data_IF_894953253221
#
_entry.id   IF_894953253221
#
_cell.length_a   1.000
_cell.length_b   1.000
_cell.length_c   1.000
_cell.angle_alpha   90.00
_cell.angle_beta   90.00
_cell.angle_gamma   90.00
#
_symmetry.space_group_name_H-M   'P 1'
#
loop_
_entity.id
_entity.type
_entity.pdbx_description
1 polymer ?
#
# COMPACT_ATOMS: atom_id res chain seq x y z
N UNK A 1 15.17 -16.21 -38.10
CA UNK A 1 15.98 -15.58 -36.69
C UNK A 1 15.59 -14.74 -35.83
N UNK A 2 15.36 -13.58 -36.10
CA UNK A 2 14.91 -12.27 -35.21
C UNK A 2 14.21 -13.07 -34.57
N UNK A 3 13.07 -13.40 -34.62
CA UNK A 3 11.67 -14.00 -33.63
C UNK A 3 12.44 -15.58 -32.65
N UNK A 4 13.05 -16.03 -32.87
CA UNK A 4 13.51 -17.02 -32.52
C UNK A 4 14.35 -16.33 -31.15
N UNK A 5 15.02 -15.26 -31.27
CA UNK A 5 15.86 -14.93 -30.21
C UNK A 5 15.22 -13.61 -29.65
N UNK A 6 14.08 -13.41 -29.67
CA UNK A 6 13.33 -12.20 -28.89
C UNK A 6 12.40 -13.33 -27.76
N UNK A 7 12.11 -14.42 -28.22
CA UNK A 7 11.65 -15.50 -27.14
C UNK A 7 12.64 -16.27 -26.63
N UNK A 8 13.98 -16.34 -26.90
CA UNK A 8 14.63 -16.61 -26.16
C UNK A 8 15.37 -15.92 -25.64
N UNK A 9 15.43 -14.40 -25.46
CA UNK A 9 15.01 -13.27 -24.14
C UNK A 9 14.48 -13.36 -23.28
N UNK A 10 13.03 -13.62 -23.98
CA UNK A 10 11.63 -13.14 -22.78
C UNK A 10 11.84 -14.68 -22.08
N UNK A 11 12.24 -15.76 -22.89
CA UNK A 11 12.79 -17.01 -21.88
C UNK A 11 13.55 -16.77 -20.56
N UNK A 12 14.58 -16.12 -20.87
CA UNK A 12 15.97 -16.27 -19.95
C UNK A 12 15.74 -14.66 -19.32
N UNK A 13 14.72 -14.04 -19.11
CA UNK A 13 14.54 -12.77 -18.36
C UNK A 13 14.08 -13.24 -17.05
N UNK A 14 13.54 -14.57 -16.97
CA UNK A 14 13.31 -14.99 -15.34
C UNK A 14 14.24 -15.12 -14.56
N UNK A 15 15.55 -15.55 -14.98
CA UNK A 15 16.42 -16.65 -14.58
C UNK A 15 17.67 -15.60 -14.28
N UNK A 16 17.96 -13.96 -14.05
CA UNK A 16 18.67 -13.33 -14.05
C UNK A 16 18.57 -12.32 -12.35
N UNK A 17 16.96 -12.86 -11.89
CA UNK A 17 17.72 -12.60 -9.85
C UNK A 17 18.06 -13.04 -9.27
N UNK A 18 19.56 -12.99 -9.49
CA UNK A 18 20.19 -13.10 -8.62
C UNK A 18 19.98 -12.43 -7.47
N UNK A 19 19.45 -13.13 -6.15
CA UNK A 19 19.20 -12.33 -4.56
C UNK A 19 20.71 -12.21 -4.37
N UNK A 20 21.28 -11.02 -4.30
CA UNK A 20 22.03 -10.54 -3.98
C UNK A 20 21.81 -9.74 -3.05
N UNK A 21 22.38 -10.80 -1.78
CA UNK A 21 22.43 -10.25 -0.48
C UNK A 21 23.83 -9.13 -0.10
N UNK A 22 23.02 -8.30 -0.49
CA UNK A 22 24.05 -6.89 -0.29
C UNK A 22 24.87 -7.56 1.58
N UNK A 23 26.45 -8.01 1.32
CA UNK A 23 26.93 -7.95 2.14
C UNK A 23 27.08 -6.06 2.49
N UNK A 24 26.70 -5.45 3.42
CA UNK A 24 26.91 -4.53 3.50
C UNK A 24 28.60 -3.99 4.08
N UNK A 25 28.78 -3.43 3.11
CA UNK A 25 30.27 -3.07 3.04
C UNK A 25 30.47 -2.33 4.31
N UNK A 26 30.53 -2.49 5.64
CA UNK A 26 30.98 -1.59 6.83
C UNK A 26 30.46 -0.41 6.64
N UNK A 27 28.90 0.14 6.75
CA UNK A 27 28.85 1.52 6.70
C UNK A 27 28.25 1.76 8.31
N UNK A 28 28.91 2.77 9.00
CA UNK A 28 27.95 3.06 10.52
C UNK A 28 26.86 4.21 9.62
N UNK A 29 26.12 3.16 10.15
CA UNK A 29 24.93 3.95 9.71
C UNK A 29 23.36 3.27 10.52
N UNK A 30 22.37 3.75 10.66
CA UNK A 30 21.31 3.32 11.25
C UNK A 30 19.86 2.76 9.96
N UNK A 31 18.83 1.80 10.72
CA UNK A 31 18.08 1.16 10.10
C UNK A 31 16.67 1.80 10.29
N UNK A 32 15.78 2.22 9.78
CA UNK A 32 14.97 2.65 10.20
C UNK A 32 13.26 1.53 9.79
N UNK A 33 12.78 1.65 10.55
CA UNK A 33 11.38 0.77 10.44
C UNK A 33 9.87 1.31 10.87
N UNK A 34 9.00 2.13 10.18
CA UNK A 34 7.89 2.31 10.37
C UNK A 34 6.44 1.70 10.27
N UNK A 35 5.81 0.95 11.53
CA UNK A 35 4.25 0.87 10.83
C UNK A 35 3.33 2.21 11.03
N UNK A 36 2.86 2.94 10.33
CA UNK A 36 1.69 3.69 10.03
C UNK A 36 0.73 3.44 9.99
N UNK A 37 -0.53 3.69 10.68
CA UNK A 37 -1.92 3.53 10.57
C UNK A 37 -2.25 4.55 10.66
N UNK A 38 -3.23 4.91 10.03
CA UNK A 38 -4.14 6.02 9.41
C UNK A 38 -5.69 5.60 9.83
N UNK A 39 -6.13 6.90 10.87
CA UNK A 39 -7.66 6.78 11.07
C UNK A 39 -8.59 7.76 10.22
N UNK A 40 -9.93 7.74 10.16
CA UNK A 40 -10.66 8.36 9.25
C UNK A 40 -11.28 9.21 10.11
N UNK A 41 -10.53 9.93 11.38
CA UNK A 41 -10.36 10.91 11.60
C UNK A 41 -9.19 12.30 11.17
N UNK A 42 -7.98 11.43 10.14
CA UNK A 42 -6.97 12.03 10.08
C UNK A 42 -6.05 12.28 10.86
N UNK A 43 -6.15 10.81 11.89
CA UNK A 43 -5.03 10.96 11.95
C UNK A 43 -3.90 10.04 11.75
N UNK A 44 -2.62 10.22 12.16
CA UNK A 44 -1.77 8.64 11.90
C UNK A 44 -0.96 8.88 13.13
N UNK A 45 -1.26 7.11 13.37
CA UNK A 45 -0.61 6.37 14.72
C UNK A 45 1.10 5.84 13.91
N UNK A 46 1.87 6.37 14.45
CA UNK A 46 3.02 5.61 13.61
C UNK A 46 4.06 5.06 14.91
N UNK A 47 4.18 3.87 14.76
CA UNK A 47 5.57 2.82 15.84
C UNK A 47 6.69 2.81 14.89
N UNK A 48 7.58 3.91 15.22
CA UNK A 48 9.03 3.87 14.50
C UNK A 48 9.96 2.77 15.58
N UNK A 49 10.79 2.08 14.75
CA UNK A 49 11.75 1.58 15.07
C UNK A 49 13.65 2.18 14.64
N UNK A 50 14.13 2.46 15.74
CA UNK A 50 15.45 3.09 14.93
C UNK A 50 16.19 2.27 15.63
N UNK A 51 17.22 1.53 14.79
CA UNK A 51 18.33 0.77 15.00
C UNK A 51 19.56 1.21 14.58
N UNK A 52 20.01 1.79 15.84
CA UNK A 52 21.95 2.38 15.53
C UNK A 52 22.74 2.16 16.18
N UNK A 53 23.43 1.79 15.13
CA UNK A 53 24.92 1.45 15.79
C UNK A 53 25.94 2.19 16.72
N UNK A 54 25.88 1.42 17.93
CA UNK A 54 26.80 2.06 18.81
C UNK A 54 28.14 1.79 18.86
N UNK A 55 28.98 2.91 18.25
CA UNK A 55 30.30 2.68 18.15
C UNK A 55 30.98 3.50 19.50
N UNK A 56 30.42 4.41 19.44
CA UNK A 56 31.35 5.68 20.67
C UNK A 56 30.48 6.18 22.01
N UNK A 57 29.50 4.54 22.00
CA UNK A 57 29.39 4.58 23.49
C UNK A 57 28.30 5.90 23.38
N UNK A 58 26.96 5.90 22.59
CA UNK A 58 25.86 6.88 22.87
C UNK A 58 25.37 7.10 23.91
N UNK A 59 25.25 8.31 24.72
CA UNK A 59 24.54 8.91 25.44
C UNK A 59 23.69 9.33 25.76
N UNK A 60 23.28 10.17 24.53
CA UNK A 60 22.19 10.64 24.22
C UNK A 60 22.11 10.71 22.87
N UNK A 61 20.07 10.74 22.76
CA UNK A 61 20.27 10.69 20.62
C UNK A 61 18.84 12.05 20.72
N UNK A 62 19.47 12.23 19.36
CA UNK A 62 18.44 13.79 18.92
C UNK A 62 17.84 13.50 18.18
N UNK A 63 16.52 13.71 17.78
CA UNK A 63 16.09 13.63 16.19
C UNK A 63 14.48 13.93 15.92
N UNK A 64 14.14 14.54 15.05
CA UNK A 64 12.95 15.23 15.13
C UNK A 64 12.00 14.40 13.81
N UNK A 65 10.67 14.59 14.33
CA UNK A 65 9.57 14.20 13.39
C UNK A 65 9.10 14.99 12.95
N UNK A 66 8.67 14.86 11.71
CA UNK A 66 8.04 16.04 10.85
C UNK A 66 6.39 16.44 11.14
N UNK A 67 6.07 17.63 11.70
CA UNK A 67 4.86 17.83 11.71
C UNK A 67 4.57 18.80 13.15
N UNK A 68 3.87 20.16 12.98
CA UNK A 68 2.46 20.68 13.61
C UNK A 68 2.19 20.28 14.91
N UNK A 69 1.95 19.35 14.85
CA UNK A 69 0.63 18.51 15.69
C UNK A 69 1.27 17.08 15.84
N UNK A 70 2.50 16.67 16.52
CA UNK A 70 3.02 15.52 16.96
C UNK A 70 2.84 15.45 18.05
N UNK A 71 1.91 14.33 18.72
CA UNK A 71 2.01 13.93 20.03
C UNK A 71 2.64 12.36 20.04
N UNK A 72 3.96 12.61 21.28
CA UNK A 72 4.81 11.61 21.01
C UNK A 72 4.21 11.08 22.60
N UNK A 73 3.78 9.82 22.27
CA UNK A 73 3.21 8.48 23.35
C UNK A 73 4.05 8.26 24.35
N UNK A 74 5.06 7.40 23.44
CA UNK A 74 5.86 7.19 24.54
C UNK A 74 7.39 6.65 23.59
N UNK A 75 8.38 6.61 24.33
CA UNK A 75 9.72 6.02 23.33
C UNK A 75 10.00 5.02 25.04
N UNK A 76 10.69 3.98 24.23
CA UNK A 76 11.11 2.78 25.10
C UNK A 76 12.73 2.45 24.11
N UNK A 77 13.79 2.15 25.21
CA UNK A 77 14.91 1.23 24.41
C UNK A 77 14.64 -0.35 24.73
N UNK A 78 14.83 -0.83 23.98
CA UNK A 78 14.87 -2.17 23.01
C UNK A 78 16.47 -2.68 23.12
N UNK A 79 16.22 -3.90 24.56
CA UNK A 79 17.99 -3.61 25.18
C UNK A 79 18.04 -5.20 25.64
N UNK A 80 19.03 -6.18 25.20
CA UNK A 80 18.84 -7.43 24.92
C UNK A 80 20.06 -7.85 26.45
N UNK A 81 20.05 -8.61 27.22
CA UNK A 81 21.10 -9.43 28.62
C UNK A 81 21.55 -10.08 27.55
N UNK A 82 23.07 -10.78 27.69
CA UNK A 82 24.17 -11.41 26.93
C UNK A 82 24.78 -12.39 27.79
N UNK A 83 24.61 -13.63 27.37
CA UNK A 83 24.97 -14.85 28.22
C UNK A 83 26.42 -15.33 26.96
N UNK A 84 26.86 -15.55 28.42
CA UNK A 84 28.32 -16.18 27.58
C UNK A 84 28.57 -17.55 27.50
N UNK A 85 28.60 -18.23 26.33
CA UNK A 85 29.29 -19.43 25.99
C UNK A 85 30.45 -19.83 26.01
N UNK A 86 31.38 -20.83 26.51
CA UNK A 86 33.00 -21.11 26.05
C UNK A 86 32.39 -21.65 24.77
N UNK A 87 33.10 -21.03 23.46
CA UNK A 87 33.73 -21.87 22.01
C UNK A 87 34.80 -22.64 21.85
N UNK A 88 35.51 -21.98 22.90
CA UNK A 88 37.20 -22.75 22.39
C UNK A 88 37.81 -23.09 24.13
N UNK A 89 38.08 -24.17 24.41
CA UNK A 89 38.33 -24.75 25.49
C UNK A 89 40.35 -24.81 25.40
N UNK A 90 41.11 -24.62 26.57
CA UNK A 90 42.61 -24.65 26.39
C UNK A 90 42.72 -25.62 27.61
N UNK A 91 43.32 -26.83 26.95
CA UNK A 91 43.68 -27.94 28.10
C UNK A 91 44.82 -27.36 28.95
N UNK A 92 44.38 -27.00 30.20
CA UNK A 92 45.73 -26.77 31.31
C UNK A 92 46.10 -28.36 31.49
N UNK A 93 47.86 -28.32 32.20
CA UNK A 93 48.38 -29.41 32.21
C UNK A 93 47.51 -30.64 32.90
N UNK A 94 47.59 -31.94 32.56
CA UNK A 94 47.13 -33.29 33.34
C UNK A 94 47.92 -33.17 34.43
N UNK A 95 46.93 -33.31 35.31
CA UNK A 95 47.86 -33.90 36.87
C UNK A 95 47.85 -35.61 36.40
N UNK A 96 48.87 -36.19 37.01
CA UNK A 96 49.48 -38.09 36.72
C UNK A 96 48.24 -38.44 37.02
N UNK A 97 47.17 -38.53 37.28
CA UNK A 97 45.84 -39.40 37.32
C UNK A 97 44.68 -38.73 36.88
N UNK A 98 45.16 -38.58 35.14
CA UNK A 98 44.24 -38.33 34.23
C UNK A 98 43.18 -36.88 33.99
N UNK A 99 42.99 -36.30 35.18
CA UNK A 99 42.16 -35.69 35.29
C UNK A 99 42.30 -34.36 34.46
N UNK A 100 42.04 -33.69 33.23
CA UNK A 100 42.95 -32.13 32.72
C UNK A 100 41.65 -31.36 33.16
N UNK A 101 42.43 -30.19 33.51
CA UNK A 101 41.76 -28.76 34.39
C UNK A 101 41.60 -28.42 33.11
N UNK A 102 40.49 -27.95 32.01
CA UNK A 102 40.25 -26.98 31.49
C UNK A 102 39.72 -25.53 31.64
N UNK A 103 40.07 -24.44 30.45
CA UNK A 103 40.01 -23.29 31.15
C UNK A 103 39.35 -22.67 29.71
N UNK A 104 38.53 -22.05 29.69
CA UNK A 104 37.99 -21.60 28.34
C UNK A 104 39.08 -20.29 27.91
N UNK A 105 39.28 -20.28 26.50
CA UNK A 105 40.20 -19.76 25.65
C UNK A 105 39.42 -18.69 25.44
N UNK A 106 38.06 -18.92 24.99
CA UNK A 106 37.27 -18.17 23.62
C UNK A 106 35.70 -18.07 24.28
N UNK A 107 35.06 -16.82 24.18
CA UNK A 107 33.89 -16.71 24.73
C UNK A 107 33.27 -16.06 23.83
N UNK A 108 32.13 -17.09 23.25
CA UNK A 108 31.00 -16.21 22.28
C UNK A 108 29.73 -15.64 22.77
N UNK A 109 29.53 -14.28 23.17
CA UNK A 109 28.37 -14.07 23.82
C UNK A 109 27.10 -14.09 22.50
N UNK A 110 25.87 -14.70 23.52
CA UNK A 110 24.49 -14.41 22.42
C UNK A 110 23.31 -13.48 23.23
N UNK A 111 22.73 -13.34 22.66
CA UNK A 111 21.52 -12.60 22.73
C UNK A 111 20.45 -13.20 23.59
N UNK A 112 20.09 -13.51 24.65
CA UNK A 112 18.96 -13.76 25.27
C UNK A 112 17.71 -13.27 24.95
N UNK A 113 16.79 -13.59 24.84
CA UNK A 113 15.51 -13.78 24.26
C UNK A 113 14.58 -14.49 25.33
N UNK A 114 12.83 -13.50 25.70
CA UNK A 114 13.02 -11.89 24.40
C UNK A 114 13.58 -10.75 25.61
N UNK A 115 14.00 -10.06 24.24
CA UNK A 115 14.18 -9.21 25.16
C UNK A 115 13.68 -7.65 26.17
N UNK A 116 14.35 -6.97 26.67
CA UNK A 116 13.88 -6.00 27.63
C UNK A 116 13.90 -4.73 26.97
N UNK A 117 12.89 -4.29 28.28
CA UNK A 117 12.40 -2.54 27.34
C UNK A 117 13.05 -1.87 28.89
N UNK A 118 13.36 -0.48 28.52
CA UNK A 118 13.19 0.38 29.30
C UNK A 118 12.48 1.68 28.85
N UNK A 119 11.90 2.22 30.14
CA UNK A 119 11.61 3.82 29.70
C UNK A 119 13.29 4.55 29.39
N UNK A 120 12.79 5.35 28.42
CA UNK A 120 13.54 6.12 28.15
C UNK A 120 12.95 7.76 28.46
N UNK A 121 13.80 8.71 29.27
CA UNK A 121 13.40 10.02 29.67
C UNK A 121 14.08 10.75 28.12
N UNK A 122 12.91 11.62 28.03
CA UNK A 122 12.71 12.67 27.10
C UNK A 122 12.42 13.92 26.69
N UNK A 123 12.87 14.98 26.10
CA UNK A 123 12.74 16.14 26.11
C UNK A 123 11.85 16.49 24.75
N UNK A 124 10.70 17.25 24.86
CA UNK A 124 9.99 17.58 23.45
C UNK A 124 10.44 19.19 23.30
N UNK A 125 10.75 19.17 22.20
CA UNK A 125 11.12 21.23 21.44
C UNK A 125 10.22 21.26 20.46
N UNK A 126 8.83 22.01 20.32
CA UNK A 126 9.17 22.72 19.01
C UNK A 126 9.39 24.18 18.89
N UNK A 127 10.39 23.72 18.06
CA UNK A 127 10.89 24.99 16.74
C UNK A 127 10.40 25.25 15.91
N UNK A 128 9.94 26.52 15.30
CA UNK A 128 9.78 27.40 14.33
C UNK A 128 11.20 27.21 13.10
N UNK A 129 10.90 26.51 11.92
CA UNK A 129 11.81 26.81 11.36
C UNK A 129 12.09 28.16 10.64
N UNK A 130 11.51 29.28 11.12
CA UNK A 130 11.80 30.79 10.94
C UNK A 130 12.56 31.23 11.44
N UNK A 131 14.01 32.10 10.73
CA UNK A 131 14.73 32.97 11.24
C UNK A 131 13.81 33.74 11.89
N UNK A 132 13.99 33.62 12.99
CA UNK A 132 13.08 34.63 14.09
C UNK A 132 14.10 36.17 13.90
N UNK A 133 14.41 37.01 13.71
CA UNK A 133 14.55 38.40 13.53
C UNK A 133 13.95 38.68 15.65
N UNK A 134 15.07 39.34 16.08
CA UNK A 134 15.27 40.18 17.50
C UNK A 134 14.17 40.41 18.06
N UNK A 135 13.34 40.71 17.00
CA UNK A 135 12.19 42.22 17.17
C UNK A 135 10.46 41.91 17.36
N UNK A 136 10.54 40.60 16.78
CA UNK A 136 8.70 40.22 16.56
C UNK A 136 8.15 38.82 16.82
N UNK A 137 6.83 39.21 17.40
CA UNK A 137 6.38 37.75 17.59
C UNK A 137 6.38 36.65 16.52
N UNK A 138 6.85 35.71 17.04
CA UNK A 138 7.05 34.35 15.80
C UNK A 138 5.76 33.96 16.23
N UNK A 139 4.81 34.10 16.00
CA UNK A 139 3.49 33.54 15.26
C UNK A 139 4.11 32.33 14.04
N UNK A 140 5.25 31.76 14.33
CA UNK A 140 5.33 30.96 13.20
C UNK A 140 5.21 29.82 13.69
N UNK A 141 4.45 29.29 12.84
CA UNK A 141 3.88 27.65 13.31
C UNK A 141 5.17 26.50 13.44
N UNK A 142 5.17 26.11 13.95
CA UNK A 142 6.63 25.17 14.71
C UNK A 142 6.05 24.15 13.13
N UNK A 143 7.03 23.62 12.49
CA UNK A 143 7.02 22.28 11.27
C UNK A 143 7.39 21.00 11.93
N UNK A 144 8.32 20.88 13.52
CA UNK A 144 8.91 19.70 13.32
C UNK A 144 8.92 20.15 14.55
N UNK A 145 8.74 18.54 15.33
CA UNK A 145 8.94 18.40 17.01
C UNK A 145 10.50 17.52 16.87
N UNK A 146 11.21 18.82 17.84
CA UNK A 146 12.56 18.05 18.04
C UNK A 146 12.18 17.20 19.64
N UNK A 147 13.03 15.97 19.61
CA UNK A 147 13.09 15.49 20.70
C UNK A 147 14.71 14.84 21.12
N UNK A 148 14.97 14.94 22.33
CA UNK A 148 16.32 14.72 23.13
C UNK A 148 15.92 13.89 24.37
N UNK A 149 16.68 12.19 23.99
CA UNK A 149 17.00 11.68 25.04
C UNK A 149 17.98 12.29 25.55
N UNK A 150 18.08 12.50 26.75
CA UNK A 150 19.00 13.14 27.38
C UNK A 150 19.93 11.78 28.15
N UNK A 151 19.19 10.53 28.58
CA UNK A 151 20.13 9.29 28.84
C UNK A 151 19.60 8.08 28.61
N UNK A 152 20.19 7.36 27.85
CA UNK A 152 19.77 5.59 26.93
C UNK A 152 20.30 4.85 28.36
N UNK A 153 19.09 4.36 28.60
CA UNK A 153 19.75 2.96 30.02
C UNK A 153 20.73 2.44 29.78
N UNK A 154 20.89 1.67 29.09
CA UNK A 154 21.97 0.31 28.59
C UNK A 154 22.82 0.92 27.52
N UNK A 155 23.47 1.68 27.60
CA UNK A 155 24.36 2.36 26.59
C UNK A 155 26.01 1.41 26.17
N UNK A 156 25.82 0.10 26.93
CA UNK A 156 26.43 -0.80 26.23
C UNK A 156 26.68 -1.64 25.38
N UNK A 157 25.42 -1.58 24.59
CA UNK A 157 24.97 -3.11 23.88
C UNK A 157 25.84 -2.06 22.69
N UNK A 158 26.28 -2.81 21.83
CA UNK A 158 26.52 -2.67 20.39
C UNK A 158 25.64 -2.18 19.18
N UNK A 159 24.12 -2.07 19.10
CA UNK A 159 23.14 -2.40 18.94
C UNK A 159 22.56 -1.33 20.01
N UNK A 160 21.46 -0.08 19.81
CA UNK A 160 20.77 0.54 20.06
C UNK A 160 19.71 0.83 19.62
N UNK A 161 18.63 0.03 20.03
CA UNK A 161 17.52 0.35 19.62
C UNK A 161 16.17 0.50 20.32
N UNK A 162 15.97 2.32 19.82
CA UNK A 162 15.09 3.13 19.96
C UNK A 162 13.14 2.65 19.65
N UNK A 163 12.34 2.18 20.24
CA UNK A 163 10.75 2.13 19.70
C UNK A 163 10.50 3.37 20.31
N UNK A 164 10.09 4.48 18.96
CA UNK A 164 8.64 5.63 19.12
C UNK A 164 7.24 5.56 18.46
N UNK A 165 6.39 5.67 19.50
CA UNK A 165 4.96 5.96 19.03
C UNK A 165 4.87 7.26 19.34
N UNK A 166 3.81 7.62 18.73
CA UNK A 166 3.73 8.84 18.26
C UNK A 166 2.43 8.94 17.32
N UNK A 167 1.29 9.95 17.89
CA UNK A 167 0.23 10.26 16.85
C UNK A 167 0.53 11.42 15.70
N UNK A 168 0.11 12.12 14.40
CA UNK A 168 0.43 13.24 14.04
C UNK A 168 -0.71 13.47 12.82
N UNK A 169 -1.99 14.44 13.29
CA UNK A 169 -2.79 15.00 12.66
C UNK A 169 -2.06 15.51 11.26
N UNK A 170 -0.67 16.03 10.41
CA UNK A 170 -0.35 16.50 9.82
C UNK A 170 -0.37 16.13 8.42
N UNK A 171 -0.04 14.97 8.29
CA UNK A 171 0.17 13.66 7.86
C UNK A 171 -0.81 13.96 6.93
N UNK A 172 -2.18 14.01 7.48
CA UNK A 172 -3.31 14.01 6.70
C UNK A 172 -4.08 14.79 6.20
N UNK A 173 -4.43 15.59 5.27
CA UNK A 173 -5.40 16.35 4.66
C UNK A 173 -6.69 15.50 4.09
N UNK A 174 -7.80 15.78 4.96
CA UNK A 174 -8.89 15.35 4.39
C UNK A 174 -9.61 16.48 3.65
N UNK A 175 -10.21 15.71 2.25
CA UNK A 175 -11.02 16.28 1.09
C UNK A 175 -12.61 16.01 0.50
N UNK A 176 -13.75 16.07 1.46
CA UNK A 176 -14.88 15.31 0.81
C UNK A 176 -15.01 13.84 1.17
N UNK A 177 -14.08 13.67 2.51
CA UNK A 177 -13.92 11.82 3.01
C UNK A 177 -13.12 11.43 2.04
N UNK A 178 -12.23 12.23 1.36
CA UNK A 178 -11.08 11.47 0.60
C UNK A 178 -9.72 12.09 1.43
N UNK A 179 -8.72 10.95 2.32
CA UNK A 179 -7.80 11.66 2.93
C UNK A 179 -6.65 11.40 1.71
N UNK A 180 -5.67 12.50 1.70
CA UNK A 180 -4.49 12.14 1.44
C UNK A 180 -3.46 12.10 2.48
N UNK A 181 -2.70 11.03 2.13
CA UNK A 181 -1.49 11.24 3.49
C UNK A 181 0.03 12.13 2.40
N UNK A 182 1.22 12.31 3.32
CA UNK A 182 2.33 12.80 2.75
C UNK A 182 2.94 12.42 4.42
N UNK A 183 3.66 11.19 4.47
CA UNK A 183 4.06 10.62 5.61
C UNK A 183 5.81 10.94 5.37
N UNK A 184 6.35 11.07 6.60
CA UNK A 184 7.57 11.56 6.18
C UNK A 184 8.33 11.10 7.46
N UNK A 185 9.57 10.09 7.43
CA UNK A 185 10.16 9.30 8.35
C UNK A 185 10.82 10.41 9.36
N UNK A 186 11.58 9.96 10.36
CA UNK A 186 12.06 10.76 11.60
C UNK A 186 13.59 10.81 10.80
N UNK A 187 13.56 12.41 11.24
CA UNK A 187 14.56 12.74 10.61
C UNK A 187 16.28 13.02 11.69
N UNK A 188 17.37 12.72 11.24
CA UNK A 188 18.38 12.39 12.74
C UNK A 188 19.61 13.05 12.49
N UNK A 189 20.88 13.40 12.68
CA UNK A 189 22.70 13.48 12.65
C UNK A 189 23.00 11.97 12.08
N UNK A 190 22.43 10.94 11.96
CA UNK A 190 23.07 9.76 11.83
C UNK A 190 22.83 9.33 10.13
N UNK A 191 23.83 8.86 9.17
CA UNK A 191 23.47 8.09 8.03
C UNK A 191 22.25 7.09 8.33
N UNK A 192 21.30 7.27 7.19
CA UNK A 192 20.27 6.29 7.36
C UNK A 192 20.51 5.00 6.33
N UNK A 193 20.96 4.17 6.07
CA UNK A 193 20.96 2.78 5.36
C UNK A 193 20.11 2.45 5.03
N UNK A 194 18.89 2.22 5.35
CA UNK A 194 18.06 1.44 5.03
C UNK A 194 16.68 1.64 5.91
N UNK A 195 15.83 2.33 5.02
CA UNK A 195 13.74 3.02 5.62
C UNK A 195 12.76 2.08 5.09
N UNK A 196 12.55 1.36 6.03
CA UNK A 196 10.76 0.80 5.60
C UNK A 196 9.80 1.42 6.35
N UNK A 197 8.79 2.03 5.06
CA UNK A 197 7.42 2.23 6.00
C UNK A 197 6.35 1.31 5.17
N UNK A 198 5.38 0.69 6.55
CA UNK A 198 4.67 0.46 6.00
C UNK A 198 3.64 0.87 6.79
N UNK A 199 2.55 0.72 5.15
CA UNK A 199 1.28 2.25 5.73
C UNK A 199 0.48 1.38 5.80
N UNK A 200 -0.71 1.17 6.71
CA UNK A 200 -2.33 0.61 6.93
C UNK A 200 -3.11 1.83 7.54
N UNK A 201 -4.52 1.50 7.02
CA UNK A 201 -5.72 2.14 7.39
C UNK A 201 -6.87 1.55 8.13
N UNK A 202 -6.85 2.17 8.96
CA UNK A 202 -8.40 1.35 10.47
C UNK A 202 -9.11 0.81 9.25
N UNK A 203 -10.01 -0.35 10.43
CA UNK A 203 -11.01 -0.79 9.70
C UNK A 203 -12.27 -0.09 8.91
N UNK A 204 -12.56 -0.48 7.99
CA UNK A 204 -13.78 -0.14 7.36
C UNK A 204 -12.91 1.17 6.36
N UNK A 205 -11.76 1.41 5.98
CA UNK A 205 -11.08 2.12 5.02
C UNK A 205 -10.83 1.34 3.98
N UNK A 206 -10.52 2.19 3.55
CA UNK A 206 -9.84 1.47 1.73
C UNK A 206 -8.47 2.42 1.12
N UNK A 207 -7.42 2.04 1.05
CA UNK A 207 -6.33 2.70 0.88
C UNK A 207 -6.10 2.74 -0.66
N UNK A 208 -5.60 2.92 -1.79
CA UNK A 208 -5.02 3.50 -2.90
C UNK A 208 -3.74 2.30 -2.99
N UNK A 209 -3.93 1.30 -3.95
CA UNK A 209 -3.01 0.51 -4.16
C UNK A 209 -3.01 -1.02 -3.49
N UNK A 210 -4.34 -0.96 -1.89
CA UNK A 210 -4.69 -2.20 -1.59
C UNK A 210 -6.11 -1.93 -0.83
N UNK A 211 -6.96 -3.70 -0.70
CA UNK A 211 -7.54 -3.27 -0.11
C UNK A 211 -7.30 -3.74 0.98
N UNK A 212 -7.62 -3.00 2.26
CA UNK A 212 -7.23 -3.72 3.56
C UNK A 212 -8.36 -4.44 3.90
N UNK A 213 -7.85 -6.11 4.35
CA UNK A 213 -8.93 -7.11 5.36
C UNK A 213 -7.43 -7.59 6.21
N UNK A 214 -7.62 -6.00 6.92
CA UNK A 214 -6.73 -6.95 8.17
C UNK A 214 -7.14 -6.31 9.68
N UNK A 215 -7.76 -7.50 9.96
CA UNK A 215 -8.66 -7.92 12.02
C UNK A 215 -7.56 -6.78 12.58
N UNK A 216 -7.73 -5.94 12.71
CA UNK A 216 -7.24 -5.06 13.61
C UNK A 216 -6.96 -5.70 14.87
N UNK A 217 -5.91 -6.31 15.94
CA UNK A 217 -5.87 -6.20 17.14
C UNK A 217 -5.93 -5.28 17.66
N UNK A 218 -7.77 -4.51 18.19
CA UNK A 218 -8.09 -3.36 18.23
C UNK A 218 -7.61 -2.82 19.44
N UNK A 219 -6.62 -3.27 20.41
CA UNK A 219 -6.31 -2.81 21.95
C UNK A 219 -5.08 -2.58 22.02
N UNK A 220 -4.17 -1.60 20.90
CA UNK A 220 -2.57 -1.18 21.40
C UNK A 220 -3.48 -0.21 22.95
N UNK A 221 -3.21 -0.90 23.85
CA UNK A 221 -3.06 0.22 25.44
C UNK A 221 -1.95 0.63 24.80
N UNK A 222 -1.50 1.96 25.81
CA UNK A 222 -0.50 2.94 26.06
C UNK A 222 0.17 2.28 26.84
N UNK A 223 0.56 1.18 27.09
CA UNK A 223 1.54 0.07 28.08
C UNK A 223 2.62 0.03 27.34
N UNK A 224 4.15 0.32 27.80
CA UNK A 224 4.95 -0.24 27.82
C UNK A 224 5.14 -1.75 26.82
N UNK A 225 4.48 -2.84 27.63
CA UNK A 225 4.44 -4.22 26.83
C UNK A 225 3.90 -4.20 25.49
N UNK A 226 2.71 -3.16 25.06
CA UNK A 226 1.95 -3.42 24.11
C UNK A 226 2.76 -2.95 22.86
N UNK A 227 3.29 -1.84 23.18
CA UNK A 227 4.63 -1.00 22.36
C UNK A 227 5.69 -2.03 21.82
N UNK A 228 6.28 -3.13 22.97
CA UNK A 228 7.26 -3.95 23.35
C UNK A 228 7.04 -5.16 21.65
N UNK A 229 5.68 -5.28 22.11
CA UNK A 229 5.22 -6.71 21.58
C UNK A 229 5.19 -6.42 19.81
N UNK A 230 5.26 -5.06 19.60
CA UNK A 230 4.80 -4.60 17.80
C UNK A 230 6.16 -4.18 17.45
N UNK A 231 7.10 -3.31 18.26
CA UNK A 231 8.40 -3.31 18.23
C UNK A 231 9.32 -4.36 17.30
N UNK A 232 9.32 -5.42 18.69
CA UNK A 232 9.79 -6.90 17.88
C UNK A 232 9.89 -7.21 16.68
N UNK A 233 8.89 -7.24 15.78
CA UNK A 233 8.23 -7.69 14.83
C UNK A 233 8.46 -6.36 13.67
N UNK A 234 8.52 -5.28 13.47
CA UNK A 234 8.45 -4.43 12.91
C UNK A 234 9.38 -4.38 11.85
N UNK A 235 10.72 -4.90 11.98
CA UNK A 235 11.39 -5.31 10.80
C UNK A 235 10.87 -6.54 9.34
N UNK A 236 10.11 -7.29 10.53
CA UNK A 236 9.17 -8.64 9.49
C UNK A 236 7.78 -8.41 9.10
N UNK A 237 7.51 -7.05 9.91
CA UNK A 237 5.83 -6.66 9.54
C UNK A 237 5.47 -6.34 7.75
N UNK A 238 5.53 -7.24 7.21
CA UNK A 238 5.13 -7.10 5.79
C UNK A 238 3.57 -6.68 5.45
N UNK A 239 2.97 -6.49 6.24
CA UNK A 239 1.42 -6.05 6.46
C UNK A 239 1.20 -4.62 6.00
N UNK A 240 0.36 -4.17 4.84
CA UNK A 240 -0.09 -3.40 4.00
C UNK A 240 0.74 -2.70 3.45
N UNK A 241 0.92 -1.62 2.76
CA UNK A 241 1.93 -1.06 1.59
C UNK A 241 3.13 -0.90 2.42
N UNK A 242 4.08 -1.12 1.57
CA UNK A 242 4.94 -1.31 1.80
C UNK A 242 5.90 -0.44 1.15
N UNK A 243 6.77 0.53 1.55
CA UNK A 243 7.64 1.43 0.83
C UNK A 243 9.09 1.50 1.28
N UNK A 244 10.23 1.54 0.79
CA UNK A 244 11.71 1.37 0.79
C UNK A 244 12.39 2.39 0.37
N UNK A 245 13.38 2.52 0.88
CA UNK A 245 14.24 3.76 0.68
C UNK A 245 15.56 3.40 1.24
N UNK A 246 17.12 3.63 0.80
CA UNK A 246 18.31 3.45 1.46
C UNK A 246 18.98 4.28 1.01
N UNK A 247 20.21 4.81 2.00
CA UNK A 247 21.31 5.63 1.86
C UNK A 247 20.55 7.32 1.83
N UNK A 248 19.96 7.21 3.01
CA UNK A 248 19.39 8.62 3.05
C UNK A 248 20.93 9.84 4.21
N UNK A 249 20.86 10.72 3.49
CA UNK A 249 21.62 11.77 4.15
C UNK A 249 21.33 12.03 5.51
N UNK A 250 22.19 12.43 6.36
CA UNK A 250 21.90 13.31 7.49
C UNK A 250 20.76 14.22 7.39
N UNK A 251 19.85 14.53 8.49
CA UNK A 251 18.92 15.20 8.63
C UNK A 251 17.81 15.16 7.29
N UNK A 252 17.66 13.92 6.22
CA UNK A 252 16.96 13.85 5.23
C UNK A 252 16.08 12.78 5.99
N UNK A 253 14.82 12.65 5.11
CA UNK A 253 13.15 11.94 5.36
C UNK A 253 13.54 11.66 4.13
N UNK A 254 12.43 10.09 4.46
CA UNK A 254 11.50 9.41 3.51
C UNK A 254 10.08 10.20 3.44
N UNK A 255 9.74 10.19 2.07
CA UNK A 255 8.06 10.53 2.10
C UNK A 255 7.52 10.06 1.33
N UNK A 256 6.55 9.30 1.98
CA UNK A 256 5.43 8.52 1.56
C UNK A 256 4.20 9.08 1.09
N UNK A 257 3.64 9.27 -0.33
CA UNK A 257 2.54 9.86 -0.41
C UNK A 257 1.40 8.89 -0.96
N UNK A 258 -0.23 8.85 -0.64
CA UNK A 258 -0.69 8.70 -1.05
C UNK A 258 -2.64 9.04 -0.71
N UNK A 259 -3.52 8.22 -0.69
CA UNK A 259 -5.01 8.38 -0.51
C UNK A 259 -5.62 7.36 -0.16
N UNK A 260 -6.19 7.58 0.94
CA UNK A 260 -7.24 6.64 1.39
C UNK A 260 -8.72 7.31 2.04
N UNK A 261 -9.59 6.08 1.81
CA UNK A 261 -11.61 6.89 2.35
C UNK A 261 -12.30 5.61 2.09
N UNK A 262 -13.16 5.94 3.17
CA UNK A 262 -14.03 5.33 3.70
C UNK A 262 -15.07 4.09 2.78
N UNK A 263 -14.78 4.80 1.31
CA UNK A 263 -15.26 3.69 0.60
C UNK A 263 -14.14 3.55 -0.75
N UNK A 264 -14.44 2.36 -1.77
CA UNK A 264 -13.66 2.08 -3.05
C UNK A 264 -13.88 3.64 -3.82
N UNK A 265 -15.45 3.91 -3.95
CA UNK A 265 -16.21 4.86 -4.84
C UNK A 265 -15.78 6.28 -4.58
N UNK A 266 -15.70 6.50 -3.08
CA UNK A 266 -15.00 8.33 -2.94
C UNK A 266 -13.30 8.20 -3.41
N UNK A 267 -12.81 6.93 -3.09
CA UNK A 267 -11.73 7.27 -3.55
C UNK A 267 -11.34 7.58 -4.94
N UNK A 268 -12.20 7.54 -5.90
CA UNK A 268 -12.03 6.89 -7.21
C UNK A 268 -13.32 7.63 -8.15
N UNK A 269 -14.23 8.47 -7.20
CA UNK A 269 -15.44 9.24 -7.76
C UNK A 269 -15.10 9.94 -9.50
N UNK A 270 -14.30 10.80 -9.22
CA UNK A 270 -13.24 11.10 -10.66
C UNK A 270 -13.06 10.55 -11.80
N UNK A 271 -12.79 9.89 -11.34
CA UNK A 271 -12.38 8.67 -12.52
C UNK A 271 -13.85 8.02 -12.99
N UNK A 272 -14.66 7.38 -12.08
CA UNK A 272 -15.85 6.93 -12.38
C UNK A 272 -16.75 8.19 -12.88
N UNK A 273 -16.67 9.42 -12.63
CA UNK A 273 -17.04 10.90 -13.30
C UNK A 273 -17.22 10.80 -14.47
N UNK A 274 -15.75 10.63 -15.14
CA UNK A 274 -15.26 10.94 -16.36
C UNK A 274 -15.93 10.09 -16.87
N UNK A 275 -15.81 8.23 -16.75
CA UNK A 275 -15.91 7.03 -16.90
C UNK A 275 -17.64 7.34 -17.58
N UNK A 276 -18.77 7.80 -16.66
CA UNK A 276 -20.30 8.23 -16.92
C UNK A 276 -20.64 9.33 -17.93
N UNK A 277 -19.16 10.40 -18.44
CA UNK A 277 -19.43 11.21 -18.96
C UNK A 277 -19.35 10.89 -20.14
N UNK A 278 -18.16 10.06 -20.51
CA UNK A 278 -17.59 9.49 -21.84
C UNK A 278 -18.87 8.19 -22.42
N UNK A 279 -19.57 7.82 -21.64
CA UNK A 279 -20.56 6.81 -21.27
C UNK A 279 -21.60 7.94 -22.21
N UNK A 280 -22.12 8.40 -21.64
CA UNK A 280 -23.13 9.71 -22.16
C UNK A 280 -23.04 10.46 -23.38
N UNK A 281 -21.71 10.72 -23.62
CA UNK A 281 -21.05 11.24 -24.90
C UNK A 281 -21.06 10.58 -26.00
N UNK A 282 -20.74 9.28 -25.77
CA UNK A 282 -21.12 8.45 -26.88
C UNK A 282 -22.53 8.02 -26.97
N UNK A 283 -22.95 7.95 -26.15
CA UNK A 283 -24.31 7.58 -26.68
C UNK A 283 -25.41 8.72 -27.05
N UNK A 284 -25.63 10.34 -26.78
CA UNK A 284 -25.80 11.19 -26.87
C UNK A 284 -24.89 11.36 -28.16
N UNK A 285 -23.78 11.75 -28.73
CA UNK A 285 -23.39 11.30 -29.87
C UNK A 285 -23.45 10.68 -30.70
N UNK A 286 -23.72 9.41 -30.83
CA UNK A 286 -24.95 8.14 -31.53
C UNK A 286 -25.91 8.51 -31.92
N UNK A 287 -26.70 8.66 -30.57
CA UNK A 287 -28.36 9.44 -31.29
C UNK A 287 -28.03 10.37 -31.85
N UNK A 288 -27.44 11.65 -31.47
CA UNK A 288 -27.15 12.83 -32.26
C UNK A 288 -26.80 12.27 -34.03
N UNK A 289 -25.80 11.70 -34.21
CA UNK A 289 -25.47 11.24 -35.47
C UNK A 289 -26.35 10.52 -35.93
N UNK A 290 -26.90 9.71 -35.18
CA UNK A 290 -28.23 8.75 -35.83
C UNK A 290 -29.47 9.90 -36.73
N UNK A 291 -29.67 10.51 -35.76
CA UNK A 291 -30.54 11.77 -36.05
C UNK A 291 -30.38 12.05 -37.30
N UNK A 292 -29.05 13.13 -37.28
CA UNK A 292 -28.65 13.54 -38.77
C UNK A 292 -28.99 13.07 -40.02
N UNK A 293 -28.83 11.37 -39.73
CA UNK A 293 -29.08 10.51 -40.43
C UNK A 293 -30.13 10.20 -41.26
N UNK A 294 -31.16 9.88 -40.32
CA UNK A 294 -32.37 9.87 -40.09
C UNK A 294 -33.42 10.79 -40.60
N UNK A 295 -32.75 12.03 -41.16
CA UNK A 295 -33.51 13.01 -41.80
C UNK A 295 -33.22 12.70 -43.66
N UNK A 296 -32.44 11.52 -43.83
CA UNK A 296 -32.74 11.01 -45.58
C UNK A 296 -33.50 9.74 -45.33
N UNK A 297 -33.69 8.90 -44.53
CA UNK A 297 -34.25 7.46 -44.22
C UNK A 297 -34.97 7.59 -42.84
N UNK A 298 -35.93 7.39 -42.32
CA UNK A 298 -36.53 7.46 -41.22
C UNK A 298 -36.85 5.64 -41.28
N UNK A 299 -36.55 5.30 -42.02
CA UNK A 299 -36.46 3.68 -41.52
C UNK A 299 -35.28 3.42 -41.04
N UNK A 300 -34.24 3.78 -41.57
CA UNK A 300 -32.89 3.32 -41.55
C UNK A 300 -32.49 3.95 -40.00
N UNK A 301 -32.70 4.78 -39.52
CA UNK A 301 -32.41 5.72 -38.49
C UNK A 301 -33.14 5.27 -37.27
N UNK A 302 -34.29 4.19 -37.45
CA UNK A 302 -34.91 3.83 -36.20
C UNK A 302 -34.36 2.26 -35.62
N UNK A 303 -33.69 1.88 -36.95
CA UNK A 303 -32.95 0.51 -37.08
C UNK A 303 -31.77 0.47 -36.43
N UNK A 304 -30.98 2.08 -36.34
CA UNK A 304 -29.97 2.19 -35.87
C UNK A 304 -30.09 2.36 -34.25
N UNK A 305 -31.14 3.09 -34.12
CA UNK A 305 -31.74 3.42 -32.63
C UNK A 305 -31.99 2.36 -32.18
N UNK A 306 -32.66 1.04 -32.45
CA UNK A 306 -33.04 0.16 -31.87
C UNK A 306 -31.81 -0.72 -31.74
N UNK A 307 -30.81 -0.57 -32.09
CA UNK A 307 -29.35 -1.21 -32.15
C UNK A 307 -28.44 -0.22 -31.28
N UNK A 308 -28.42 0.99 -31.05
CA UNK A 308 -27.48 1.30 -29.96
C UNK A 308 -28.46 1.05 -28.97
N UNK A 309 -29.96 1.17 -28.72
CA UNK A 309 -30.63 1.11 -27.42
C UNK A 309 -30.08 -0.57 -26.70
N UNK A 310 -30.30 -1.40 -28.18
CA UNK A 310 -29.90 -3.18 -27.67
C UNK A 310 -28.93 -3.18 -27.16
N UNK A 311 -27.79 -2.38 -27.77
CA UNK A 311 -26.30 -2.81 -26.97
C UNK A 311 -25.83 -1.97 -26.08
N UNK A 312 -26.40 -1.20 -25.91
CA UNK A 312 -26.19 -0.03 -24.42
C UNK A 312 -26.59 -1.27 -23.36
N UNK A 313 -28.20 -1.74 -23.56
CA UNK A 313 -29.21 -2.56 -22.32
C UNK A 313 -28.21 -3.77 -22.41
N UNK A 314 -27.60 -4.40 -23.26
CA UNK A 314 -27.13 -5.52 -22.92
C UNK A 314 -25.35 -5.75 -22.23
N UNK A 315 -24.58 -4.49 -22.97
CA UNK A 315 -23.43 -3.71 -22.16
C UNK A 315 -23.40 -4.05 -20.44
N UNK A 316 -24.92 -2.99 -19.89
CA UNK A 316 -25.77 -3.34 -18.64
C UNK A 316 -25.66 -4.36 -18.38
N UNK A 317 -25.94 -5.35 -18.74
CA UNK A 317 -26.68 -6.76 -18.34
C UNK A 317 -25.14 -7.27 -18.16
N UNK A 318 -24.39 -7.52 -19.22
CA UNK A 318 -23.03 -7.94 -19.18
C UNK A 318 -22.90 -7.73 -17.79
N UNK A 319 -22.32 -6.45 -17.62
CA UNK A 319 -21.44 -5.66 -16.08
C UNK A 319 -22.08 -6.12 -14.92
N UNK A 320 -23.69 -6.14 -14.97
CA UNK A 320 -24.58 -6.71 -13.62
C UNK A 320 -24.12 -8.02 -13.11
N UNK A 321 -24.17 -8.62 -14.67
CA UNK A 321 -23.96 -10.05 -14.59
C UNK A 321 -22.32 -10.51 -14.04
N UNK A 322 -21.18 -9.59 -14.15
CA UNK A 322 -20.39 -9.87 -13.89
C UNK A 322 -19.83 -8.88 -12.80
N UNK A 323 -20.67 -8.39 -11.96
CA UNK A 323 -20.19 -8.43 -10.74
C UNK A 323 -20.95 -9.08 -9.80
N UNK A 324 -22.59 -9.42 -9.91
CA UNK A 324 -23.19 -10.82 -9.04
C UNK A 324 -21.98 -11.94 -9.46
N UNK A 325 -21.79 -12.51 -10.05
CA UNK A 325 -20.71 -13.32 -10.21
C UNK A 325 -19.03 -12.80 -9.39
N UNK A 326 -18.61 -11.97 -9.41
CA UNK A 326 -17.87 -11.58 -8.64
C UNK A 326 -18.00 -11.51 -6.74
N UNK A 327 -19.31 -11.11 -6.65
CA UNK A 327 -19.82 -10.78 -5.16
C UNK A 327 -19.99 -12.80 -4.53
N UNK A 328 -20.75 -13.54 -5.90
CA UNK A 328 -21.04 -15.20 -5.82
C UNK A 328 -19.39 -15.54 -5.43
N UNK A 329 -18.66 -15.52 -5.59
CA UNK A 329 -17.17 -16.24 -6.02
C UNK A 329 -16.46 -15.73 -4.36
N UNK A 330 -16.45 -14.86 -4.15
CA UNK A 330 -16.41 -13.80 -2.73
C UNK A 330 -16.99 -15.07 -1.49
N UNK A 331 -17.75 -15.47 -2.02
CA UNK A 331 -18.87 -16.30 -0.73
C UNK A 331 -18.53 -17.43 -0.80
N UNK A 332 -17.22 -18.17 -1.32
CA UNK A 332 -17.00 -19.51 -1.37
C UNK A 332 -17.26 -20.82 -1.87
N UNK A 333 -18.90 -20.72 -1.59
CA UNK A 333 -19.48 -21.55 -1.53
C UNK A 333 -20.25 -21.83 -3.09
N UNK A 334 -20.87 -20.87 -3.89
CA UNK A 334 -21.72 -20.47 -4.11
C UNK A 334 -21.57 -21.00 -5.93
N UNK A 335 -20.92 -21.84 -6.52
CA UNK A 335 -20.26 -22.17 -7.47
C UNK A 335 -21.23 -22.90 -9.07
N UNK A 336 -22.35 -23.32 -7.79
CA UNK A 336 -23.62 -23.74 -8.62
C UNK A 336 -24.34 -22.25 -9.36
N UNK A 337 -24.58 -21.56 -8.57
CA UNK A 337 -25.34 -20.66 -8.52
C UNK A 337 -24.57 -19.47 -9.30
N UNK A 338 -22.96 -19.63 -9.15
CA UNK A 338 -22.30 -18.91 -10.49
C UNK A 338 -22.24 -19.47 -11.62
N UNK A 339 -22.26 -20.62 -11.92
CA UNK A 339 -22.56 -21.40 -12.89
C UNK A 339 -24.20 -20.90 -14.17
N UNK A 340 -24.96 -21.19 -12.89
CA UNK A 340 -26.44 -20.55 -13.42
C UNK A 340 -26.36 -19.10 -14.42
N UNK A 341 -25.83 -18.77 -13.18
CA UNK A 341 -26.12 -16.69 -13.43
C UNK A 341 -25.30 -16.68 -14.87
N UNK A 342 -23.87 -17.21 -15.12
CA UNK A 342 -22.98 -17.04 -15.80
C UNK A 342 -23.89 -17.67 -17.89
N UNK A 343 -24.23 -18.75 -17.16
CA UNK A 343 -25.37 -19.30 -18.01
C UNK A 343 -26.86 -18.48 -18.92
N UNK A 344 -27.41 -18.23 -17.72
CA UNK A 344 -28.70 -17.65 -18.21
C UNK A 344 -28.17 -15.96 -18.68
N UNK A 345 -27.26 -15.33 -18.53
CA UNK A 345 -26.51 -14.33 -18.97
C UNK A 345 -25.90 -14.32 -20.37
N UNK A 346 -24.75 -15.83 -20.79
CA UNK A 346 -24.90 -15.88 -21.84
C UNK A 346 -26.15 -16.40 -22.95
N UNK A 347 -27.03 -16.89 -22.52
CA UNK A 347 -28.59 -17.35 -23.04
C UNK A 347 -29.05 -15.35 -23.83
N UNK A 348 -29.68 -15.07 -22.36
CA UNK A 348 -30.05 -13.51 -22.86
C UNK A 348 -28.96 -12.54 -23.22
N UNK A 349 -27.99 -12.83 -23.68
CA UNK A 349 -26.98 -12.05 -24.61
C UNK A 349 -27.32 -12.35 -25.95
N UNK A 350 -27.05 -13.85 -26.22
CA UNK A 350 -27.37 -13.94 -27.77
C UNK A 350 -29.28 -14.06 -27.96
N UNK A 351 -30.04 -14.07 -27.41
CA UNK A 351 -31.12 -13.67 -27.59
C UNK A 351 -31.40 -12.41 -27.74
N UNK A 352 -30.94 -11.69 -27.10
CA UNK A 352 -30.57 -9.80 -26.92
C UNK A 352 -29.82 -9.14 -28.34
N UNK A 353 -29.30 -10.11 -29.12
CA UNK A 353 -27.95 -9.93 -29.46
C UNK A 353 -28.54 -10.20 -31.08
N UNK A 354 -29.10 -11.29 -31.32
CA UNK A 354 -30.24 -11.53 -32.72
C UNK A 354 -31.50 -11.49 -32.97
N UNK A 355 -32.30 -10.98 -31.64
CA UNK A 355 -33.69 -10.84 -31.85
C UNK A 355 -34.06 -9.76 -32.23
N UNK A 356 -33.29 -8.69 -31.82
CA UNK A 356 -33.93 -7.34 -32.20
C UNK A 356 -33.40 -6.95 -34.22
N UNK A 357 -32.26 -7.27 -34.35
CA UNK A 357 -32.08 -7.50 -35.79
C UNK A 357 -32.95 -8.44 -36.30
N UNK A 358 -33.45 -9.66 -36.52
CA UNK A 358 -34.27 -9.77 -36.77
C UNK A 358 -35.55 -9.58 -37.14
N UNK A 359 -36.28 -9.11 -35.69
CA UNK A 359 -37.25 -8.32 -35.51
C UNK A 359 -37.93 -7.24 -36.79
N UNK A 360 -36.49 -6.08 -36.69
CA UNK A 360 -36.06 -5.18 -37.43
C UNK A 360 -36.11 -5.91 -38.49
N UNK A 361 -35.42 -6.49 -39.63
CA UNK A 361 -34.99 -7.15 -40.37
C UNK A 361 -36.48 -7.74 -41.46
N UNK A 362 -37.79 -8.31 -40.44
CA UNK A 362 -38.30 -8.61 -40.55
C UNK A 362 -39.52 -7.40 -41.18
N UNK A 363 -39.78 -6.79 -40.19
CA UNK A 363 -40.67 -5.41 -40.03
C UNK A 363 -39.96 -4.60 -41.31
N UNK A 364 -38.81 -4.00 -41.22
CA UNK A 364 -38.70 -3.01 -42.12
C UNK A 364 -37.39 -3.45 -43.94
N UNK A 365 -37.11 -4.68 -43.67
CA UNK A 365 -36.41 -5.07 -44.23
C UNK A 365 -35.30 -5.70 -44.14
N UNK A 366 -34.08 -6.93 -44.77
CA UNK A 366 -33.16 -7.31 -44.46
C UNK A 366 -31.68 -6.58 -43.86
N UNK A 367 -31.77 -5.68 -45.29
CA UNK A 367 -30.59 -4.41 -44.63
C UNK A 367 -30.94 -3.98 -43.39
N UNK A 368 -31.80 -3.40 -43.09
CA UNK A 368 -32.06 -2.16 -41.94
C UNK A 368 -31.82 -3.59 -40.73
N UNK A 369 -32.51 -4.74 -40.58
CA UNK A 369 -31.84 -5.64 -40.03
C UNK A 369 -30.41 -5.95 -39.46
N UNK A 370 -29.72 -5.96 -40.57
CA UNK A 370 -28.29 -6.60 -40.76
C UNK A 370 -27.36 -4.70 -40.48
N UNK A 371 -27.94 -3.65 -40.43
CA UNK A 371 -27.53 -2.51 -39.75
C UNK A 371 -28.23 -2.31 -38.70
N UNK A 372 -29.21 -2.87 -37.85
CA UNK A 372 -29.33 -2.86 -36.41
C UNK A 372 -28.36 -3.59 -35.80
N UNK A 373 -27.86 -4.79 -36.26
CA UNK A 373 -26.85 -5.93 -35.93
C UNK A 373 -25.22 -5.22 -35.78
N UNK A 374 -25.11 -4.49 -37.06
CA UNK A 374 -23.78 -3.90 -36.75
C UNK A 374 -23.88 -2.67 -35.90
N UNK A 375 -24.68 -2.02 -35.91
CA UNK A 375 -25.13 -1.34 -34.83
C UNK A 375 -24.91 -1.73 -33.05
N UNK A 376 -25.19 -2.42 -32.71
CA UNK A 376 -25.15 -3.12 -31.66
C UNK A 376 -23.67 -3.42 -31.42
N UNK A 377 -23.18 -4.43 -32.28
CA UNK A 377 -21.73 -4.71 -32.33
C UNK A 377 -20.82 -3.46 -31.81
N UNK A 378 -20.99 -2.11 -32.62
CA UNK A 378 -19.93 -1.17 -33.04
C UNK A 378 -20.31 -0.46 -31.00
N UNK A 379 -21.44 -0.52 -30.94
CA UNK A 379 -22.06 -0.03 -29.43
C UNK A 379 -21.59 -0.98 -28.24
N UNK A 380 -21.32 -2.17 -28.31
CA UNK A 380 -20.64 -2.65 -27.37
C UNK A 380 -19.06 -2.87 -27.78
N UNK A 381 -18.59 -2.59 -28.85
CA UNK A 381 -17.11 -2.81 -29.03
C UNK A 381 -16.72 -1.16 -28.27
N UNK A 382 -17.54 -0.28 -28.35
CA UNK A 382 -16.94 1.47 -28.01
C UNK A 382 -17.21 2.02 -26.23
N UNK A 383 -18.45 0.86 -26.09
CA UNK A 383 -18.58 0.77 -24.55
C UNK A 383 -17.77 0.06 -23.70
N UNK A 384 -16.94 -1.11 -24.46
CA UNK A 384 -16.25 -2.04 -23.53
C UNK A 384 -14.94 -1.27 -23.51
N UNK A 385 -14.46 -0.69 -25.10
CA UNK A 385 -13.20 0.31 -24.37
C UNK A 385 -13.38 1.34 -24.00
N UNK A 386 -14.42 1.83 -23.72
CA UNK A 386 -14.40 2.56 -22.45
C UNK A 386 -14.23 2.33 -21.32
N UNK A 387 -15.04 0.95 -20.97
CA UNK A 387 -14.96 0.35 -19.89
C UNK A 387 -13.22 0.03 -19.18
N UNK A 388 -12.63 -0.42 -20.54
CA UNK A 388 -11.25 -0.80 -20.36
C UNK A 388 -10.14 0.30 -20.14
N UNK A 389 -10.53 1.63 -20.34
CA UNK A 389 -9.79 3.13 -20.12
C UNK A 389 -10.15 3.34 -19.09
N UNK A 390 -11.51 2.99 -18.23
CA UNK A 390 -11.52 3.14 -16.54
C UNK A 390 -11.12 2.80 -15.77
N UNK A 391 -11.34 1.36 -16.20
CA UNK A 391 -10.75 0.08 -15.41
C UNK A 391 -8.50 0.13 -14.90
N UNK A 392 -8.17 0.36 -16.55
CA UNK A 392 -6.77 0.76 -16.80
C UNK A 392 -6.38 2.32 -15.59
N UNK A 393 -7.68 3.53 -15.71
CA UNK A 393 -7.38 4.67 -14.88
C UNK A 393 -7.70 4.67 -13.26
N UNK A 394 -8.54 3.59 -12.86
CA UNK A 394 -8.47 2.94 -11.86
C UNK A 394 -7.39 2.37 -10.68
N UNK A 395 -6.48 1.71 -11.98
CA UNK A 395 -5.47 1.13 -11.63
C UNK A 395 -5.95 -0.83 -10.85
N UNK A 396 -6.16 -1.11 -11.89
CA UNK A 396 -6.34 -2.33 -11.33
C UNK A 396 -5.37 -2.96 -10.17
N UNK A 397 -5.79 -3.43 -9.07
CA UNK A 397 -4.84 -3.82 -8.28
C UNK A 397 -4.30 -5.28 -9.02
N UNK A 398 -2.64 -4.72 -8.56
CA UNK A 398 -1.52 -5.42 -9.30
C UNK A 398 -1.98 -7.40 -8.92
N UNK A 399 -1.76 -7.80 -9.91
CA UNK A 399 -2.56 -8.98 -10.17
C UNK A 399 -1.69 -9.98 -8.88
N UNK A 400 -0.65 -9.80 -8.32
CA UNK A 400 -0.42 -10.67 -6.74
C UNK A 400 -1.88 -10.92 -6.18
N UNK A 401 -2.34 -10.20 -5.67
CA UNK A 401 -3.44 -10.38 -4.79
C UNK A 401 -5.08 -10.65 -5.49
N UNK A 402 -4.48 -10.82 -7.13
CA UNK A 402 -6.02 -11.92 -7.30
C UNK A 402 -5.94 -13.58 -6.95
N UNK A 403 -4.77 -13.62 -7.25
CA UNK A 403 -4.37 -15.07 -7.43
C UNK A 403 -4.76 -15.85 -5.80
N UNK A 404 -4.96 -14.86 -5.12
CA UNK A 404 -5.15 -15.46 -3.45
C UNK A 404 -6.56 -15.23 -2.87
N UNK A 405 -7.48 -14.96 -3.79
CA UNK A 405 -9.23 -15.34 -3.88
C UNK A 405 -9.63 -16.10 -4.37
#
# INVERSE_FOLDING_TARGET
>A
MKRLLLILMLVLMPLATAYYWDSSLGYYGQNQYYYVVFDGEGEAAVVARLEIQNTDNLTSLEFTIPGENVNVINIVQEYYDYEKSCIDWEELACDSEDVCSQVCSEYSEYKVYPPKYAQVDYITNYYGTGECGEDENCDGNAKELFVTIEEIPEQDQQDIYILVYYKSTDYVKENMGLYKYNFETIMNEYDTNYVRVSLDVAEDMYMNGLSSAIEYRTEMSSKVADVASIGANLAYVDTGYTEEASALDPYESFNVKGKYAENWFRMNWWIVLIGAILVAGAITGGVYGIRKLNKKDKKLGLSLLIGLGTGFGLWVIIGVSAYILMVLNSMYYMNIVGMLVMMITILVALVCLIAPSVLVGLNKGWNNGIYCFITIIITLFVLSMISLIVLLALGLPSSSSFLYF
#
